data_IF_284842438839
#
_entry.id   IF_284842438839
#
_cell.length_a   1.000
_cell.length_b   1.000
_cell.length_c   1.000
_cell.angle_alpha   90.00
_cell.angle_beta   90.00
_cell.angle_gamma   90.00
#
_symmetry.space_group_name_H-M   'P 1'
#
loop_
_entity.id
_entity.type
_entity.pdbx_description
1 polymer ?
#
# COMPACT_ATOMS: atom_id res chain seq x y z
N UNK A 1 15.82 9.92 -14.73
CA UNK A 1 15.45 8.08 -14.47
C UNK A 1 15.07 7.89 -15.53
N UNK A 2 15.55 6.16 -15.65
CA UNK A 2 14.80 5.39 -16.50
C UNK A 2 14.04 4.68 -16.40
N UNK A 3 13.46 4.51 -17.71
CA UNK A 3 11.46 4.08 -17.50
C UNK A 3 12.01 2.45 -18.32
N UNK A 4 11.60 1.48 -17.91
CA UNK A 4 11.66 0.04 -18.55
C UNK A 4 9.83 -0.37 -19.32
N UNK A 5 9.89 -1.11 -19.92
CA UNK A 5 8.53 -1.40 -21.43
C UNK A 5 7.94 -2.00 -20.02
N UNK A 6 6.56 -2.13 -19.86
CA UNK A 6 5.42 -2.81 -19.32
C UNK A 6 5.01 -4.16 -20.34
N UNK A 7 5.42 -5.40 -19.77
CA UNK A 7 5.26 -6.22 -20.40
C UNK A 7 4.14 -7.16 -19.73
N UNK A 8 2.83 -7.61 -19.30
CA UNK A 8 1.88 -8.32 -18.40
C UNK A 8 2.41 -9.66 -19.13
N UNK A 9 2.98 -9.95 -20.05
CA UNK A 9 3.11 -11.40 -20.22
C UNK A 9 4.34 -11.78 -20.40
N UNK A 10 4.98 -11.30 -20.47
CA UNK A 10 6.63 -11.10 -20.01
C UNK A 10 7.46 -10.71 -18.55
N UNK A 11 6.86 -10.82 -17.98
CA UNK A 11 7.23 -9.62 -16.42
C UNK A 11 8.65 -10.40 -16.13
N UNK A 12 9.78 -9.05 -15.90
CA UNK A 12 11.11 -9.31 -15.68
C UNK A 12 11.71 -9.63 -14.44
N UNK A 13 12.54 -9.42 -13.51
CA UNK A 13 12.84 -10.09 -12.17
C UNK A 13 12.40 -8.95 -11.61
N UNK A 14 12.31 -9.47 -9.93
CA UNK A 14 11.97 -8.03 -9.00
C UNK A 14 12.79 -7.51 -9.33
N UNK A 15 13.79 -7.33 -9.23
CA UNK A 15 15.06 -6.14 -9.44
C UNK A 15 15.27 -5.18 -10.66
N UNK A 16 14.18 -6.11 -11.91
CA UNK A 16 14.43 -5.25 -13.09
C UNK A 16 12.71 -4.34 -12.89
N UNK A 17 12.26 -5.18 -12.45
CA UNK A 17 10.38 -4.44 -12.34
C UNK A 17 10.50 -3.87 -11.10
N UNK A 18 11.56 -3.32 -10.33
CA UNK A 18 12.04 -2.22 -9.71
C UNK A 18 11.20 -0.83 -9.99
N UNK A 19 11.90 -0.65 -11.55
CA UNK A 19 12.15 0.62 -12.03
C UNK A 19 10.79 0.90 -12.82
N UNK A 20 10.25 1.97 -13.06
CA UNK A 20 9.31 2.63 -13.04
C UNK A 20 9.04 2.42 -15.12
N UNK A 21 7.66 2.03 -15.15
CA UNK A 21 7.41 1.94 -16.44
C UNK A 21 7.12 2.92 -17.48
N UNK A 22 7.38 2.42 -18.64
CA UNK A 22 6.91 3.35 -19.68
C UNK A 22 5.40 3.96 -19.79
N UNK A 23 4.63 4.69 -19.81
CA UNK A 23 3.05 5.09 -20.25
C UNK A 23 2.29 4.51 -18.96
N UNK A 24 3.00 3.85 -17.64
CA UNK A 24 2.12 3.65 -16.90
C UNK A 24 1.84 4.10 -15.33
N UNK A 25 1.14 3.38 -14.70
CA UNK A 25 0.78 4.20 -12.89
C UNK A 25 1.90 3.17 -12.27
N UNK A 26 2.74 4.15 -11.85
CA UNK A 26 3.61 2.82 -11.18
C UNK A 26 3.65 3.69 -9.43
N UNK A 27 3.73 2.63 -8.46
CA UNK A 27 3.91 2.57 -6.74
C UNK A 27 4.61 1.92 -6.69
N UNK A 28 5.60 2.75 -5.24
CA UNK A 28 6.52 1.91 -4.65
C UNK A 28 5.73 2.42 -2.91
N UNK A 29 5.75 1.46 -2.34
CA UNK A 29 4.86 1.14 -0.89
C UNK A 29 5.58 0.46 0.30
N UNK A 30 5.94 1.13 0.78
CA UNK A 30 6.39 0.77 2.18
C UNK A 30 5.61 1.16 3.54
N UNK A 31 5.30 0.30 4.09
CA UNK A 31 4.15 0.36 5.09
C UNK A 31 4.40 -0.86 6.61
N UNK A 32 3.55 -0.40 7.59
CA UNK A 32 3.99 -1.53 8.80
C UNK A 32 2.94 -1.04 9.52
N UNK A 33 3.07 -2.01 10.91
CA UNK A 33 2.82 -1.78 12.18
C UNK A 33 3.64 -2.08 12.95
N UNK A 34 4.15 -0.90 14.50
CA UNK A 34 5.53 -1.02 15.12
C UNK A 34 4.59 -0.66 16.54
N UNK A 35 5.68 -1.25 17.20
CA UNK A 35 5.84 -1.02 18.73
C UNK A 35 6.77 -0.42 19.51
N UNK A 36 6.16 0.33 20.70
CA UNK A 36 7.44 1.25 21.10
C UNK A 36 7.79 0.11 22.20
N UNK A 37 8.78 0.31 23.31
CA UNK A 37 8.97 -0.60 24.29
C UNK A 37 7.44 -0.54 25.21
N UNK A 38 6.91 -0.28 25.41
CA UNK A 38 5.56 0.34 26.48
C UNK A 38 4.43 -0.69 25.54
N UNK A 39 4.18 -1.47 24.19
CA UNK A 39 3.27 -1.55 23.77
C UNK A 39 2.67 -0.42 23.14
N UNK A 40 3.21 0.57 22.83
CA UNK A 40 2.21 1.54 22.28
C UNK A 40 2.36 1.50 20.85
N UNK A 41 1.17 0.84 19.95
CA UNK A 41 1.08 0.79 18.64
C UNK A 41 1.08 1.86 17.38
N UNK A 42 1.75 1.87 16.68
CA UNK A 42 2.13 2.54 16.13
C UNK A 42 2.09 2.21 14.39
N UNK A 43 1.10 2.68 13.34
CA UNK A 43 0.87 2.14 11.76
C UNK A 43 2.01 3.48 11.59
N UNK A 44 2.54 3.37 9.91
CA UNK A 44 3.08 3.93 9.21
C UNK A 44 2.53 3.75 7.97
N UNK A 45 3.16 4.61 6.41
CA UNK A 45 2.92 4.09 5.41
C UNK A 45 3.94 5.68 4.47
N UNK A 46 4.60 5.23 3.86
CA UNK A 46 5.55 5.66 2.75
C UNK A 46 5.41 5.46 1.43
N UNK A 47 4.06 6.30 0.50
CA UNK A 47 3.91 5.81 -0.66
C UNK A 47 5.09 6.78 -1.69
N UNK A 48 5.35 6.46 -2.86
CA UNK A 48 5.73 6.94 -3.79
C UNK A 48 4.81 6.81 -4.88
N UNK A 49 4.50 7.49 -5.78
CA UNK A 49 3.47 7.27 -7.15
C UNK A 49 4.15 8.09 -8.29
N UNK A 50 4.36 7.53 -9.53
CA UNK A 50 4.47 7.81 -11.19
C UNK A 50 3.05 7.75 -11.59
N UNK A 51 2.33 8.76 -11.87
CA UNK A 51 0.99 8.65 -13.00
C UNK A 51 0.77 9.25 -14.13
N UNK A 52 1.41 8.47 -14.87
CA UNK A 52 0.85 8.31 -16.48
C UNK A 52 -0.60 8.99 -17.01
N UNK A 53 -0.79 10.76 -17.21
CA UNK A 53 -1.85 11.27 -17.48
C UNK A 53 -1.83 11.85 -18.98
N UNK A 54 -1.86 11.08 -19.90
CA UNK A 54 -1.55 11.22 -21.47
C UNK A 54 -0.27 12.04 -21.41
N UNK A 55 -0.54 13.39 -21.41
CA UNK A 55 0.38 14.25 -21.94
C UNK A 55 1.24 14.54 -20.68
N UNK A 56 1.29 14.63 -19.33
CA UNK A 56 1.93 14.66 -18.07
C UNK A 56 2.49 13.06 -17.25
N UNK A 57 3.35 13.59 -16.61
CA UNK A 57 3.76 12.65 -15.31
C UNK A 57 2.98 12.82 -13.98
N UNK A 58 2.49 12.78 -13.25
CA UNK A 58 2.01 13.61 -12.33
C UNK A 58 2.85 12.30 -11.32
N UNK A 59 3.56 12.95 -10.47
CA UNK A 59 4.38 11.84 -9.15
C UNK A 59 3.30 12.73 -7.84
N UNK A 60 3.45 11.61 -7.04
CA UNK A 60 3.21 12.16 -5.68
C UNK A 60 4.30 11.38 -4.22
N UNK A 61 4.59 11.94 -3.28
CA UNK A 61 5.13 11.71 -2.38
C UNK A 61 4.17 11.57 -1.58
N UNK A 62 4.00 10.53 -0.35
CA UNK A 62 3.13 10.56 0.58
C UNK A 62 3.82 9.60 1.64
N UNK A 63 4.02 10.54 3.25
CA UNK A 63 3.98 9.73 4.74
C UNK A 63 2.94 9.98 5.30
N UNK A 64 2.20 8.95 5.86
CA UNK A 64 1.69 8.42 7.00
C UNK A 64 2.13 8.29 8.37
N UNK A 65 1.64 8.71 9.81
CA UNK A 65 1.87 7.73 10.48
C UNK A 65 0.99 7.89 11.65
N UNK A 66 0.18 6.77 12.16
CA UNK A 66 -0.64 6.97 13.51
C UNK A 66 0.01 6.47 14.75
N UNK A 67 0.10 7.38 15.54
CA UNK A 67 0.16 6.78 17.04
C UNK A 67 -1.37 5.99 17.52
N UNK A 68 -1.59 4.61 17.74
CA UNK A 68 -3.16 4.38 18.05
C UNK A 68 -3.26 4.52 19.46
N UNK A 69 -2.07 5.03 20.17
CA UNK A 69 -2.29 5.12 21.97
C UNK A 69 -2.99 6.44 22.00
N UNK A 70 -2.92 7.38 21.27
CA UNK A 70 -3.24 9.15 21.55
C UNK A 70 -4.17 9.14 19.90
N UNK A 71 -4.37 8.37 18.98
CA UNK A 71 -5.21 8.47 18.24
C UNK A 71 -4.99 9.42 17.29
N UNK A 72 -3.25 10.00 17.30
CA UNK A 72 -2.80 11.28 16.51
C UNK A 72 -2.26 10.72 15.28
N UNK A 73 -2.63 11.48 14.22
CA UNK A 73 -2.65 10.89 12.76
C UNK A 73 -1.26 12.12 12.21
N UNK A 74 -0.56 11.46 11.62
CA UNK A 74 0.56 12.67 11.12
C UNK A 74 0.41 12.39 9.38
N UNK A 75 0.05 13.54 8.41
CA UNK A 75 -0.02 13.12 7.20
C UNK A 75 0.87 14.31 6.73
N UNK A 76 1.52 13.85 5.43
CA UNK A 76 2.09 14.94 4.28
C UNK A 76 2.10 14.26 3.23
N UNK A 77 1.25 14.75 2.18
CA UNK A 77 1.26 14.57 1.06
C UNK A 77 1.36 15.64 0.02
N UNK A 78 2.57 15.35 -0.81
CA UNK A 78 3.21 16.26 -2.09
C UNK A 78 3.11 15.60 -3.03
N UNK A 79 2.36 16.50 -4.36
CA UNK A 79 1.86 16.06 -5.45
C UNK A 79 3.37 17.07 -6.29
N UNK A 80 3.59 16.59 -7.64
CA UNK A 80 4.51 17.47 -8.29
C UNK A 80 4.47 16.66 -9.78
N UNK A 81 4.66 17.48 -10.65
CA UNK A 81 4.69 17.26 -12.45
C UNK A 81 6.25 17.67 -12.59
N UNK A 82 6.87 18.31 -11.61
CA UNK A 82 8.32 18.95 -11.83
C UNK A 82 9.30 17.39 -12.19
N UNK A 83 10.38 17.29 -13.10
CA UNK A 83 11.19 16.32 -13.21
C UNK A 83 12.10 16.23 -12.07
N UNK A 84 11.98 14.95 -11.51
CA UNK A 84 13.77 15.24 -10.30
C UNK A 84 12.83 15.35 -9.16
N UNK A 85 11.65 15.32 -8.84
CA UNK A 85 10.48 15.75 -7.65
C UNK A 85 11.02 14.07 -7.15
N UNK A 86 10.52 13.21 -7.75
CA UNK A 86 11.07 11.87 -7.81
C UNK A 86 12.14 11.26 -8.12
N UNK A 87 12.86 10.10 -7.54
CA UNK A 87 13.88 9.40 -7.81
C UNK A 87 13.73 8.41 -7.78
N UNK A 88 13.82 7.37 -8.97
CA UNK A 88 14.38 6.34 -8.76
C UNK A 88 15.60 5.50 -10.32
N UNK A 89 16.28 4.87 -9.04
CA UNK A 89 17.78 3.98 -9.83
C UNK A 89 16.90 2.14 -9.26
N UNK A 90 18.43 1.76 -9.38
CA UNK A 90 18.43 -0.28 -9.02
C UNK A 90 18.56 0.07 -7.23
N UNK A 91 19.03 1.26 -6.77
CA UNK A 91 18.94 0.85 -5.89
C UNK A 91 18.42 2.02 -4.26
N UNK A 92 17.10 2.48 -5.22
CA UNK A 92 16.44 3.33 -4.22
C UNK A 92 15.43 3.81 -5.02
N UNK A 93 13.74 4.26 -4.15
CA UNK A 93 12.96 4.89 -4.76
C UNK A 93 13.35 6.41 -4.00
N UNK A 94 12.82 7.61 -4.01
CA UNK A 94 12.74 8.69 -3.28
C UNK A 94 11.89 9.62 -3.66
N UNK A 95 11.53 10.75 -3.06
CA UNK A 95 10.69 11.65 -3.63
C UNK A 95 11.12 13.21 -2.63
N UNK A 96 11.38 14.60 -3.40
CA UNK A 96 12.10 15.45 -3.11
C UNK A 96 11.27 15.89 -1.51
N UNK A 97 11.52 16.58 -0.61
CA UNK A 97 10.43 16.69 0.54
C UNK A 97 9.99 16.07 1.12
N UNK A 98 9.61 14.42 0.78
CA UNK A 98 9.04 13.72 1.59
C UNK A 98 10.28 12.65 2.14
N UNK A 99 10.94 11.73 1.91
CA UNK A 99 11.72 10.66 1.88
C UNK A 99 11.95 9.89 1.02
N UNK A 100 12.78 8.84 1.54
CA UNK A 100 13.24 7.52 0.70
C UNK A 100 13.18 6.16 1.07
N UNK A 101 13.16 5.34 0.17
CA UNK A 101 13.33 3.47 -0.01
C UNK A 101 14.85 3.34 -0.07
N UNK A 102 15.17 2.72 0.57
CA UNK A 102 17.11 1.94 -0.27
C UNK A 102 17.04 1.09 0.10
N UNK A 103 17.35 0.12 -1.07
CA UNK A 103 17.70 -1.30 -0.96
C UNK A 103 18.86 -1.59 -0.62
N UNK A 104 19.11 -2.58 0.40
CA UNK A 104 20.76 -3.58 0.47
C UNK A 104 20.53 -4.25 0.69
N UNK A 105 20.96 -5.52 0.68
CA UNK A 105 21.00 -7.07 -0.08
C UNK A 105 20.12 -8.13 1.31
N UNK A 106 19.89 -7.06 2.37
CA UNK A 106 19.53 -7.93 3.36
C UNK A 106 18.25 -7.09 3.67
N UNK A 107 17.52 -6.04 3.00
CA UNK A 107 16.21 -5.35 3.03
C UNK A 107 16.45 -4.25 2.31
N UNK A 108 15.70 -2.84 3.46
CA UNK A 108 15.26 -1.60 3.26
C UNK A 108 15.62 -0.44 4.20
N UNK A 109 16.34 0.72 3.86
CA UNK A 109 16.70 1.41 4.93
C UNK A 109 15.47 2.33 4.80
N UNK A 110 14.82 2.78 5.61
CA UNK A 110 13.55 3.93 5.20
C UNK A 110 13.60 5.04 5.84
N UNK A 111 13.82 5.90 5.23
CA UNK A 111 13.61 7.42 5.97
C UNK A 111 12.18 8.47 5.67
N UNK A 112 11.58 9.13 6.38
CA UNK A 112 10.81 9.93 5.39
C UNK A 112 11.02 11.27 7.00
N UNK A 113 10.30 12.52 6.77
CA UNK A 113 10.71 13.81 7.38
C UNK A 113 9.37 14.53 6.87
N UNK A 114 8.91 15.20 8.16
CA UNK A 114 7.81 16.36 7.96
C UNK A 114 7.73 16.93 9.16
N UNK A 115 7.21 18.27 9.42
CA UNK A 115 7.27 18.88 10.52
C UNK A 115 6.71 18.35 11.83
N UNK A 116 7.10 17.88 12.95
CA UNK A 116 7.28 17.44 13.97
C UNK A 116 6.84 16.12 13.96
N UNK A 117 7.93 15.06 12.64
CA UNK A 117 7.51 14.16 12.30
C UNK A 117 8.88 13.52 11.48
N UNK A 118 9.68 12.62 12.37
CA UNK A 118 10.65 11.65 11.22
C UNK A 118 10.83 10.16 11.58
N UNK A 119 11.18 9.38 10.55
CA UNK A 119 11.08 8.37 10.83
C UNK A 119 12.81 7.53 10.45
N UNK A 120 13.21 6.58 10.79
CA UNK A 120 14.33 6.09 9.92
C UNK A 120 13.97 4.94 10.63
N UNK A 121 13.98 3.62 9.44
CA UNK A 121 13.80 2.63 9.95
C UNK A 121 14.61 1.62 9.02
N UNK A 122 15.24 0.37 9.47
CA UNK A 122 15.97 -0.78 9.22
C UNK A 122 14.65 -1.93 8.94
N UNK A 123 14.90 -2.20 7.52
CA UNK A 123 12.95 -3.05 7.50
C UNK A 123 14.53 -4.16 6.48
N UNK A 124 14.14 -5.30 7.13
CA UNK A 124 14.84 -6.67 6.45
C UNK A 124 13.36 -7.32 5.82
N UNK A 125 14.61 -7.70 5.07
CA UNK A 125 13.56 -8.63 3.61
C UNK A 125 12.27 -9.77 3.74
N UNK A 126 12.85 -10.28 4.96
CA UNK A 126 11.96 -11.14 5.75
C UNK A 126 11.52 -12.45 4.97
N UNK A 127 10.82 -12.70 4.41
CA UNK A 127 10.71 -14.14 3.90
C UNK A 127 11.22 -14.26 1.92
N UNK A 128 11.29 -12.41 1.67
CA UNK A 128 12.00 -12.04 0.75
C UNK A 128 10.06 -11.73 -0.26
N UNK A 129 10.66 -11.05 -1.48
CA UNK A 129 9.32 -11.06 -2.43
C UNK A 129 8.56 -11.94 -3.14
N UNK A 130 7.43 -12.20 -3.23
CA UNK A 130 6.76 -12.74 -4.11
C UNK A 130 5.07 -11.98 -4.98
N UNK A 131 5.28 -12.73 -6.29
CA UNK A 131 4.50 -12.17 -7.41
C UNK A 131 2.84 -12.28 -6.77
N UNK A 132 2.22 -11.47 -6.88
CA UNK A 132 0.14 -11.48 -6.34
C UNK A 132 -0.41 -11.95 -7.97
N UNK A 133 -1.25 -12.26 -7.28
CA UNK A 133 -1.93 -12.53 -8.30
C UNK A 133 -1.65 -14.21 -9.46
N UNK A 134 -1.80 -14.12 -10.57
CA UNK A 134 -1.58 -14.95 -11.43
C UNK A 134 0.09 -14.76 -12.17
N UNK A 135 1.28 -15.30 -11.49
CA UNK A 135 2.52 -14.92 -11.77
C UNK A 135 2.79 -13.33 -11.59
N UNK A 136 1.77 -12.63 -10.70
CA UNK A 136 2.46 -11.11 -10.78
C UNK A 136 1.17 -10.27 -11.76
N UNK A 137 0.17 -10.84 -12.25
CA UNK A 137 -0.51 -10.06 -12.94
C UNK A 137 -2.16 -10.01 -11.95
N UNK A 138 -2.63 -8.96 -12.46
CA UNK A 138 -3.97 -8.54 -12.02
C UNK A 138 -4.78 -8.52 -12.84
N UNK A 139 -5.68 -8.79 -13.65
CA UNK A 139 -6.46 -8.15 -14.81
C UNK A 139 -7.88 -7.53 -13.46
N UNK A 140 -7.86 -6.07 -13.80
CA UNK A 140 -9.06 -5.93 -13.50
C UNK A 140 -10.69 -6.47 -13.56
N UNK A 141 -10.83 -6.80 -14.91
CA UNK A 141 -11.85 -7.42 -15.62
C UNK A 141 -11.11 -8.88 -15.40
N UNK A 142 -12.23 -9.63 -15.21
CA UNK A 142 -11.85 -11.07 -16.01
C UNK A 142 -11.75 -11.44 -17.53
N UNK A 143 -12.04 -10.47 -18.61
CA UNK A 143 -12.90 -11.00 -19.45
C UNK A 143 -11.84 -10.20 -20.58
N UNK A 144 -10.59 -9.02 -20.01
CA UNK A 144 -9.81 -7.92 -20.22
C UNK A 144 -8.44 -8.03 -19.88
N UNK A 145 -8.06 -8.14 -20.86
CA UNK A 145 -5.79 -8.05 -20.89
C UNK A 145 -5.65 -6.74 -20.89
N UNK A 146 -5.94 -5.75 -21.64
CA UNK A 146 -6.07 -4.68 -21.13
C UNK A 146 -5.98 -3.24 -20.26
N UNK A 147 -6.63 -4.08 -19.38
CA UNK A 147 -6.09 -3.48 -17.65
C UNK A 147 -5.99 -4.31 -17.31
N UNK A 148 -4.72 -4.53 -16.93
CA UNK A 148 -4.40 -5.66 -15.94
C UNK A 148 -2.81 -4.30 -15.15
N UNK A 149 -2.80 -5.54 -14.13
CA UNK A 149 -1.66 -4.34 -12.98
C UNK A 149 -0.79 -5.29 -12.42
N UNK A 150 0.36 -5.27 -12.84
CA UNK A 150 1.38 -6.21 -12.43
C UNK A 150 1.67 -5.78 -10.48
N UNK A 151 1.90 -6.90 -9.93
CA UNK A 151 2.37 -6.61 -8.20
C UNK A 151 3.36 -7.49 -7.75
N UNK A 152 4.02 -7.27 -7.01
CA UNK A 152 4.96 -7.83 -6.13
C UNK A 152 5.24 -7.61 -4.65
N UNK A 153 5.30 -8.54 -3.78
CA UNK A 153 5.29 -7.68 -2.29
C UNK A 153 6.20 -8.62 -1.19
N UNK A 154 6.77 -7.79 -0.46
CA UNK A 154 7.70 -8.33 0.87
C UNK A 154 6.92 -8.06 1.78
N UNK A 155 6.30 -9.45 2.53
CA UNK A 155 5.62 -9.02 3.40
C UNK A 155 6.71 -9.79 4.74
N UNK A 156 5.74 -9.67 5.98
CA UNK A 156 6.51 -9.56 7.73
C UNK A 156 8.05 -9.60 7.68
N UNK A 157 7.60 -8.20 7.57
CA UNK A 157 9.66 -7.65 6.99
C UNK A 157 9.81 -7.07 8.17
N UNK A 158 10.60 -7.85 9.06
CA UNK A 158 11.36 -7.72 10.64
C UNK A 158 11.77 -5.86 10.48
N UNK A 159 11.07 -5.48 11.52
CA UNK A 159 11.58 -4.21 11.00
C UNK A 159 11.50 -3.03 12.47
N UNK A 160 12.91 -2.92 12.72
CA UNK A 160 13.82 -1.42 13.89
C UNK A 160 13.82 -0.22 13.55
N UNK A 161 14.17 0.83 14.26
CA UNK A 161 14.54 1.48 14.38
C UNK A 161 13.74 2.57 15.29
N UNK A 162 13.82 4.57 14.61
CA UNK A 162 13.24 4.77 15.46
C UNK A 162 12.50 6.36 15.04
N UNK A 163 11.57 6.67 15.53
CA UNK A 163 10.95 8.19 15.07
C UNK A 163 11.14 8.80 16.42
N UNK A 164 10.78 10.55 15.42
CA UNK A 164 10.81 11.48 16.28
C UNK A 164 9.28 12.06 16.89
N UNK A 165 8.90 11.91 17.15
CA UNK A 165 7.51 12.74 17.34
C UNK A 165 7.75 13.97 18.02
N UNK A 166 7.63 15.27 17.45
CA UNK A 166 7.52 16.65 18.20
C UNK A 166 8.70 16.58 19.41
N UNK A 167 10.18 16.04 18.91
CA UNK A 167 11.01 16.10 19.50
C UNK A 167 11.47 14.97 20.11
N UNK A 168 10.63 14.22 20.60
CA UNK A 168 10.94 13.27 21.28
C UNK A 168 11.26 11.88 20.26
N UNK A 169 12.23 11.17 20.77
CA UNK A 169 12.94 9.85 20.09
C UNK A 169 11.82 8.90 20.82
N UNK A 170 11.59 7.53 20.21
CA UNK A 170 10.66 6.61 20.58
C UNK A 170 11.30 5.29 19.26
N UNK A 171 12.05 4.22 20.23
CA UNK A 171 12.45 3.17 19.45
C UNK A 171 11.44 1.74 19.01
N UNK A 172 11.60 2.04 18.08
CA UNK A 172 10.41 0.71 17.59
C UNK A 172 10.59 -0.46 16.89
N UNK A 173 9.96 -1.39 17.37
CA UNK A 173 10.06 -2.29 16.53
C UNK A 173 8.81 -3.30 15.79
N UNK A 174 8.86 -3.96 14.93
CA UNK A 174 7.59 -4.46 14.58
C UNK A 174 7.92 -5.25 13.24
N UNK A 175 6.73 -5.22 12.46
CA UNK A 175 6.34 -5.71 10.43
C UNK A 175 5.61 -4.84 9.95
N UNK A 176 7.11 -5.02 8.76
CA UNK A 176 6.43 -4.04 7.40
C UNK A 176 6.11 -5.01 6.68
N UNK A 177 5.61 -4.06 5.51
CA UNK A 177 5.52 -4.91 3.94
C UNK A 177 6.17 -3.66 3.06
N UNK A 178 6.72 -4.17 2.10
CA UNK A 178 6.84 -3.06 0.69
C UNK A 178 6.13 -3.89 -0.47
N UNK A 179 5.63 -2.97 -1.22
CA UNK A 179 4.36 -3.13 -2.20
C UNK A 179 5.15 -2.43 -3.45
N UNK A 180 5.67 -3.26 -4.35
CA UNK A 180 6.06 -2.68 -5.93
C UNK A 180 4.13 -3.20 -6.65
N UNK A 181 3.64 -1.89 -7.26
CA UNK A 181 2.80 -2.28 -8.08
C UNK A 181 2.27 -1.28 -9.29
N UNK A 182 2.10 -1.51 -10.44
CA UNK A 182 1.39 -0.60 -11.76
C UNK A 182 1.06 -1.25 -13.48
N UNK A 183 1.05 -0.38 -14.15
CA UNK A 183 0.46 -1.28 -15.42
C UNK A 183 -0.47 -0.30 -15.65
N UNK A 184 -0.80 -0.39 -17.09
CA UNK A 184 -1.09 0.12 -17.90
C UNK A 184 -3.04 0.16 -17.60
N UNK A 185 -3.72 0.81 -16.63
CA UNK A 185 -4.91 1.06 -16.13
C UNK A 185 -5.39 2.74 -15.96
N UNK A 186 -6.73 3.02 -16.37
CA UNK A 186 -7.18 4.16 -15.88
C UNK A 186 -7.36 4.24 -14.79
N UNK A 187 -6.55 5.27 -13.84
CA UNK A 187 -7.06 5.17 -11.89
C UNK A 187 -8.37 6.33 -12.14
N UNK A 188 -8.71 7.07 -13.18
CA UNK A 188 -9.47 7.85 -13.71
C UNK A 188 -10.79 7.21 -14.19
N UNK A 189 -10.53 6.23 -14.37
CA UNK A 189 -11.61 4.91 -14.36
C UNK A 189 -11.79 4.15 -12.99
N UNK A 190 -13.40 4.77 -12.61
CA UNK A 190 -13.59 4.25 -10.77
C UNK A 190 -13.88 2.97 -11.22
N UNK A 191 -14.20 2.27 -12.32
CA UNK A 191 -14.07 0.38 -12.02
C UNK A 191 -12.57 0.08 -11.42
N UNK A 192 -11.54 0.72 -12.17
CA UNK A 192 -10.02 0.67 -11.81
C UNK A 192 -9.38 0.60 -10.74
N UNK A 193 -10.64 1.27 -9.50
CA UNK A 193 -10.16 1.63 -8.14
C UNK A 193 -10.45 0.16 -7.09
N UNK A 194 -9.58 0.19 -6.49
CA UNK A 194 -9.52 -0.99 -5.72
C UNK A 194 -8.94 -0.90 -4.29
N UNK A 195 -9.42 -1.85 -3.15
CA UNK A 195 -9.12 -2.07 -1.99
C UNK A 195 -7.85 -3.20 -1.51
N UNK A 196 -6.97 -2.67 -1.09
CA UNK A 196 -5.76 -3.73 -0.90
C UNK A 196 -5.85 -4.01 0.36
N UNK A 197 -5.22 -5.27 0.71
CA UNK A 197 -4.86 -5.88 2.56
C UNK A 197 -4.11 -6.53 1.86
N UNK A 198 -2.70 -6.37 3.18
CA UNK A 198 -2.00 -6.60 3.41
C UNK A 198 -2.03 -7.80 4.78
N UNK A 199 -1.97 -8.87 4.73
CA UNK A 199 -2.12 -9.86 5.74
C UNK A 199 -1.17 -10.56 6.21
N UNK A 200 -0.56 -10.25 8.04
CA UNK A 200 0.43 -11.38 8.02
C UNK A 200 0.01 -12.60 9.37
N UNK A 201 -0.22 -13.66 9.40
CA UNK A 201 -0.82 -14.40 10.35
C UNK A 201 0.79 -14.52 11.34
N UNK A 202 0.29 -15.20 12.84
CA UNK A 202 1.03 -15.44 13.86
C UNK A 202 1.94 -16.80 13.19
N UNK A 203 1.38 -17.28 12.43
CA UNK A 203 1.65 -19.06 12.10
C UNK A 203 2.98 -18.78 11.21
N UNK A 204 3.00 -17.50 10.64
CA UNK A 204 4.13 -17.36 9.55
C UNK A 204 3.23 -17.31 8.46
N UNK A 205 2.04 -18.16 8.10
CA UNK A 205 1.24 -17.04 7.25
C UNK A 205 1.34 -16.11 6.59
N UNK A 206 1.21 -15.66 5.50
CA UNK A 206 1.60 -14.60 4.66
C UNK A 206 0.10 -14.29 3.47
N UNK A 207 -0.50 -13.04 3.52
CA UNK A 207 -1.41 -12.96 2.19
C UNK A 207 -2.29 -11.72 1.71
N UNK A 208 -1.78 -11.55 0.26
CA UNK A 208 -2.43 -10.21 -0.06
C UNK A 208 -3.43 -10.57 -0.95
N UNK A 209 -4.31 -9.10 -0.40
CA UNK A 209 -6.10 -9.20 -1.23
C UNK A 209 -6.14 -8.06 -1.96
N UNK A 210 -6.40 -8.47 -3.30
CA UNK A 210 -7.05 -7.05 -4.07
C UNK A 210 -8.55 -7.34 -4.11
N UNK A 211 -9.45 -6.13 -4.31
CA UNK A 211 -11.10 -6.45 -4.70
C UNK A 211 -10.70 -4.95 -5.47
N UNK A 212 -11.57 -5.47 -6.41
CA UNK A 212 -12.11 -4.10 -7.20
C UNK A 212 -13.55 -4.58 -7.46
N UNK A 213 -14.88 -3.75 -6.28
CA UNK A 213 -15.91 -4.07 -5.57
C UNK A 213 -16.55 -3.26 -6.82
N UNK A 214 -16.27 -2.84 -7.58
CA UNK A 214 -17.53 -2.42 -8.73
C UNK A 214 -17.25 -3.65 -10.12
N UNK A 215 -16.39 -4.50 -10.36
CA UNK A 215 -16.42 -5.17 -11.49
C UNK A 215 -16.67 -6.41 -10.79
N UNK A 216 -16.93 -7.08 -9.46
CA UNK A 216 -16.57 -7.88 -8.62
C UNK A 216 -16.01 -8.88 -8.85
N UNK A 217 -14.40 -8.65 -8.82
CA UNK A 217 -13.66 -9.40 -9.22
C UNK A 217 -12.39 -8.97 -7.88
N UNK A 218 -11.83 -10.33 -7.60
CA UNK A 218 -10.89 -10.15 -6.59
C UNK A 218 -9.90 -11.03 -6.90
N UNK A 219 -8.46 -10.69 -6.12
CA UNK A 219 -6.93 -11.32 -5.96
C UNK A 219 -6.84 -11.65 -4.74
N UNK A 220 -6.57 -12.95 -4.31
CA UNK A 220 -6.11 -13.60 -2.95
C UNK A 220 -4.88 -14.15 -3.64
N UNK A 221 -4.10 -14.07 -3.23
CA UNK A 221 -2.43 -14.63 -2.86
C UNK A 221 -2.06 -14.85 -1.51
N UNK A 222 -2.02 -16.36 -0.96
CA UNK A 222 -1.22 -16.77 0.19
C UNK A 222 0.39 -17.14 -0.45
N UNK A 223 1.23 -17.16 0.78
CA UNK A 223 2.50 -16.95 0.81
C UNK A 223 2.56 -17.78 1.85
N UNK A 224 3.06 -19.68 1.63
CA UNK A 224 2.77 -20.69 2.87
C UNK A 224 4.45 -21.32 2.63
N UNK A 225 4.63 -21.47 3.61
CA UNK A 225 6.07 -22.76 3.27
C UNK A 225 7.09 -22.26 1.90
N UNK A 226 7.50 -21.16 2.04
CA UNK A 226 8.20 -20.50 0.69
C UNK A 226 7.66 -20.38 -0.75
N UNK A 227 6.21 -20.55 -0.64
CA UNK A 227 5.39 -21.00 -1.93
C UNK A 227 4.58 -20.07 -2.02
N UNK A 228 4.39 -19.45 -3.01
CA UNK A 228 3.02 -18.35 -3.35
C UNK A 228 1.75 -18.97 -4.15
N UNK A 229 0.67 -19.12 -3.69
CA UNK A 229 -0.79 -19.14 -4.15
C UNK A 229 -2.13 -18.82 -4.37
N UNK A 230 -1.64 -18.75 -5.81
CA UNK A 230 -3.48 -17.69 -6.24
C UNK A 230 -4.63 -19.09 -5.70
N UNK A 231 -5.52 -17.97 -4.37
CA UNK A 231 -6.47 -18.75 -4.24
C UNK A 231 -7.81 -18.68 -5.11
N UNK A 232 -8.27 -19.71 -5.77
CA UNK A 232 -9.11 -19.68 -7.00
C UNK A 232 -10.52 -19.92 -6.33
N UNK A 233 -11.28 -20.01 -5.22
CA UNK A 233 -12.39 -19.93 -4.33
C UNK A 233 -11.76 -19.14 -3.04
N UNK A 234 -12.10 -17.91 -3.12
CA UNK A 234 -11.81 -17.16 -1.71
C UNK A 234 -12.74 -16.15 -1.91
N UNK A 235 -13.78 -16.87 -0.26
CA UNK A 235 -15.04 -15.91 0.53
C UNK A 235 -13.96 -15.09 1.08
N UNK A 236 -14.07 -13.77 0.75
CA UNK A 236 -14.07 -12.77 1.39
C UNK A 236 -14.70 -11.21 0.65
N UNK A 237 -15.13 -10.84 1.80
CA UNK A 237 -16.56 -9.40 1.72
C UNK A 237 -16.41 -8.73 2.77
N UNK A 238 -16.76 -7.73 2.55
CA UNK A 238 -17.21 -6.16 3.87
C UNK A 238 -18.07 -7.01 4.89
N UNK A 239 -18.22 -6.48 5.91
CA UNK A 239 -19.37 -6.69 6.65
C UNK A 239 -19.50 -5.39 7.72
N UNK A 240 -19.01 -4.39 7.24
CA UNK A 240 -18.86 -2.82 7.97
C UNK A 240 -17.81 -1.73 7.28
N UNK A 241 -19.00 -0.70 6.97
CA UNK A 241 -18.12 0.09 6.55
C UNK A 241 -17.80 1.50 7.87
N UNK A 242 -16.92 2.66 7.02
CA UNK A 242 -16.89 3.98 8.13
C UNK A 242 -17.30 5.23 6.74
N UNK A 243 -17.79 6.32 7.52
CA UNK A 243 -17.79 7.22 6.31
C UNK A 243 -16.38 8.46 6.80
N UNK A 244 -16.12 9.07 5.91
CA UNK A 244 -14.76 10.22 6.66
C UNK A 244 -14.70 10.78 5.40
N UNK A 245 -15.06 12.11 5.88
CA UNK A 245 -15.28 13.39 4.88
C UNK A 245 -16.62 12.85 3.77
N UNK A 246 -17.18 12.35 4.13
CA UNK A 246 -18.38 11.88 3.45
C UNK A 246 -18.22 10.89 2.26
N UNK A 247 -16.93 10.66 2.29
CA UNK A 247 -16.62 9.04 1.29
C UNK A 247 -16.44 7.88 2.37
N UNK A 248 -17.28 6.90 1.85
CA UNK A 248 -17.48 5.52 2.25
C UNK A 248 -16.62 4.44 2.09
N UNK A 249 -16.03 3.69 3.36
CA UNK A 249 -14.90 2.83 2.90
C UNK A 249 -15.09 1.84 3.83
N UNK A 250 -15.11 0.61 3.29
CA UNK A 250 -15.04 -0.96 3.78
C UNK A 250 -13.14 -0.58 5.52
N UNK A 251 -14.34 -0.85 6.52
CA UNK A 251 -13.20 -0.78 7.68
C UNK A 251 -13.12 -2.45 8.16
N UNK A 252 -14.06 -3.32 8.01
CA UNK A 252 -14.22 -4.89 8.58
C UNK A 252 -14.41 -5.69 7.78
N UNK A 253 -13.91 -6.32 7.14
CA UNK A 253 -14.16 -7.76 6.51
C UNK A 253 -14.35 -9.24 7.06
N UNK A 254 -14.99 -10.38 6.47
CA UNK A 254 -14.92 -11.49 6.71
C UNK A 254 -14.29 -12.12 6.22
N UNK A 255 -13.37 -13.47 6.05
CA UNK A 255 -13.41 -14.41 4.82
C UNK A 255 -12.66 -15.97 5.45
N UNK A 256 -12.87 -16.74 5.15
CA UNK A 256 -12.71 -17.59 5.07
C UNK A 256 -11.18 -18.48 4.50
N UNK A 257 -10.17 -18.76 4.94
CA UNK A 257 -8.97 -19.80 4.89
C UNK A 257 -9.13 -21.01 5.34
N UNK A 258 -8.37 -22.38 4.68
CA UNK A 258 -8.48 -23.51 4.92
C UNK A 258 -9.87 -23.87 6.04
N UNK A 259 -10.74 -23.69 5.44
CA UNK A 259 -12.49 -24.03 6.21
C UNK A 259 -12.33 -23.25 7.54
N UNK A 260 -11.47 -22.12 8.10
CA UNK A 260 -11.54 -21.34 9.08
C UNK A 260 -11.83 -20.01 8.79
N UNK A 261 -12.98 -19.58 9.50
CA UNK A 261 -13.36 -17.85 9.73
C UNK A 261 -12.63 -17.33 10.59
N UNK A 262 -12.35 -16.59 9.27
CA UNK A 262 -11.27 -14.82 10.11
C UNK A 262 -12.08 -13.53 10.13
N UNK A 263 -12.26 -12.84 10.60
CA UNK A 263 -12.15 -11.05 10.54
C UNK A 263 -11.26 -10.35 10.42
N UNK A 264 -11.32 -9.23 10.15
CA UNK A 264 -10.47 -8.01 9.92
C UNK A 264 -10.97 -7.10 10.71
N UNK A 265 -10.35 -6.09 11.78
CA UNK A 265 -10.95 -5.23 12.09
C UNK A 265 -9.74 -4.21 12.80
N UNK A 266 -10.47 -2.86 12.75
CA UNK A 266 -9.49 -2.08 12.85
C UNK A 266 -9.21 -2.34 14.18
N UNK A 267 -7.72 -1.74 14.48
CA UNK A 267 -7.26 -0.94 15.78
C UNK A 267 -7.77 -0.01 16.56
N UNK A 268 -7.69 0.80 15.01
CA UNK A 268 -8.79 2.23 15.71
C UNK A 268 -9.01 2.40 14.23
N UNK A 269 -10.52 3.25 13.83
CA UNK A 269 -10.77 3.78 12.60
C UNK A 269 -9.32 4.24 11.82
N UNK A 270 -9.50 4.34 10.61
CA UNK A 270 -8.34 4.72 9.93
C UNK A 270 -8.57 6.04 9.10
N UNK A 271 -7.77 6.49 8.70
CA UNK A 271 -7.51 7.81 8.14
C UNK A 271 -7.44 7.69 7.08
N UNK A 272 -8.46 8.90 6.50
CA UNK A 272 -8.09 9.01 4.87
C UNK A 272 -7.46 10.46 4.91
N UNK A 273 -6.75 10.72 3.14
CA UNK A 273 -5.88 11.21 2.59
C UNK A 273 -6.87 11.31 1.40
N UNK A 274 -6.32 12.69 0.35
CA UNK A 274 -7.04 12.79 -0.39
C UNK A 274 -6.81 11.83 -1.70
N UNK A 275 -6.28 10.83 -1.85
CA UNK A 275 -6.15 9.47 -2.33
C UNK A 275 -6.59 8.50 -1.78
N UNK A 276 -6.35 7.82 -0.62
CA UNK A 276 -6.56 6.79 0.03
C UNK A 276 -6.83 7.03 1.20
N UNK A 277 -7.63 5.40 1.96
CA UNK A 277 -8.19 5.42 3.07
C UNK A 277 -7.11 3.92 3.63
N UNK A 278 -6.42 4.50 4.96
CA UNK A 278 -5.34 3.48 5.37
C UNK A 278 -5.85 3.00 6.78
N UNK A 279 -6.01 1.58 7.17
CA UNK A 279 -6.20 1.28 8.20
C UNK A 279 -5.27 0.14 8.69
N UNK A 280 -4.88 0.22 9.94
CA UNK A 280 -4.35 -0.83 10.74
C UNK A 280 -5.51 -1.55 11.26
N UNK A 281 -5.20 -2.53 11.19
CA UNK A 281 -6.02 -4.10 11.53
C UNK A 281 -5.71 -4.99 12.15
N UNK A 282 -6.36 -5.61 13.17
CA UNK A 282 -5.86 -7.32 13.96
C UNK A 282 -6.95 -8.00 13.11
N UNK A 283 -6.14 -9.32 12.67
CA UNK A 283 -6.76 -10.46 12.02
C UNK A 283 -7.26 -11.21 13.22
N UNK A 284 -8.96 -11.82 13.55
CA UNK A 284 -8.82 -12.29 14.33
C UNK A 284 -10.06 -13.94 13.96
N UNK A 285 -9.78 -14.74 14.62
CA UNK A 285 -9.84 -16.07 14.43
C UNK A 285 -11.79 -15.71 15.10
N UNK A 286 -12.59 -17.30 14.74
CA UNK A 286 -13.67 -17.10 15.32
C UNK A 286 -13.90 -17.52 16.71
N UNK A 287 -12.98 -17.40 17.45
CA UNK A 287 -12.77 -17.32 19.20
C UNK A 287 -12.53 -16.18 19.63
N UNK A 288 -12.41 -15.00 18.46
CA UNK A 288 -12.00 -13.40 18.39
C UNK A 288 -10.74 -13.92 18.92
N UNK A 289 -9.72 -14.82 19.02
CA UNK A 289 -8.36 -14.79 19.57
C UNK A 289 -7.80 -13.55 18.07
N UNK A 290 -6.46 -12.99 18.85
CA UNK A 290 -5.91 -12.07 17.47
C UNK A 290 -4.55 -13.60 17.14
N UNK A 291 -5.19 -13.57 15.79
CA UNK A 291 -3.90 -14.34 15.35
C UNK A 291 -2.94 -13.97 14.19
N UNK A 292 -2.77 -12.56 14.13
CA UNK A 292 -2.49 -11.88 12.88
C UNK A 292 -2.65 -10.26 13.20
N UNK A 293 -2.04 -9.43 11.76
CA UNK A 293 -2.41 -8.07 12.09
C UNK A 293 -2.51 -8.28 10.33
N UNK A 294 -3.48 -7.03 10.04
CA UNK A 294 -3.38 -6.79 8.17
C UNK A 294 -3.45 -4.92 8.51
N UNK A 295 -2.58 -4.59 7.50
CA UNK A 295 -3.13 -3.13 7.03
C UNK A 295 -3.76 -2.96 5.75
N UNK A 296 -4.88 -2.10 5.57
CA UNK A 296 -5.72 -2.02 4.13
C UNK A 296 -5.43 -0.96 3.58
N UNK A 297 -5.09 -0.52 2.28
CA UNK A 297 -5.17 0.91 2.06
C UNK A 297 -6.26 0.53 0.56
N UNK A 298 -7.15 1.91 1.05
CA UNK A 298 -8.28 1.50 -0.44
C UNK A 298 -8.44 2.80 -1.12
N UNK A 299 -8.60 3.05 -2.65
CA UNK A 299 -8.47 3.96 -3.27
C UNK A 299 -9.88 4.70 -2.96
N UNK A 300 -10.01 5.98 -2.58
CA UNK A 300 -11.19 6.75 -2.27
C UNK A 300 -12.69 6.55 -3.32
N UNK A 301 -12.69 6.08 -4.54
CA UNK A 301 -13.49 5.52 -5.23
C UNK A 301 -13.74 4.46 -5.72
N UNK A 302 -13.16 3.29 -5.03
CA UNK A 302 -13.43 2.11 -4.36
C UNK A 302 -14.38 1.50 -4.08
N UNK A 303 -15.63 2.52 -3.75
CA UNK A 303 -17.03 2.06 -3.12
C UNK A 303 -17.96 3.56 -3.25
N UNK A 304 -16.96 4.33 -3.72
CA UNK A 304 -17.29 6.13 -3.74
C UNK A 304 -18.03 6.48 -4.63
N UNK A 305 -19.11 7.53 -5.37
CA UNK A 305 -19.80 7.28 -6.11
C UNK A 305 -19.12 9.16 -6.48
N UNK A 306 -17.87 9.74 -5.73
CA UNK A 306 -17.31 10.77 -6.10
C UNK A 306 -17.10 10.99 -7.51
N UNK A 307 -17.74 12.44 -7.95
CA UNK A 307 -17.54 12.80 -9.19
C UNK A 307 -15.93 13.50 -9.40
N UNK A 308 -15.36 12.67 -10.94
CA UNK A 308 -14.54 12.79 -11.38
C UNK A 308 -13.44 14.65 -11.50
N UNK A 309 -14.60 15.32 -11.56
CA UNK A 309 -14.64 16.67 -11.46
C UNK A 309 -13.09 17.39 -10.33
N UNK A 310 -14.11 16.88 -8.92
CA UNK A 310 -13.22 17.07 -7.29
C UNK A 310 -11.64 16.63 -7.50
N UNK A 311 -11.92 15.49 -7.89
CA UNK A 311 -10.41 14.72 -7.77
C UNK A 311 -9.40 15.24 -8.79
N UNK A 312 -9.93 15.78 -10.10
CA UNK A 312 -8.94 16.67 -11.25
C UNK A 312 -9.06 18.36 -10.82
N UNK A 313 -9.89 18.25 -9.92
CA UNK A 313 -9.32 20.21 -9.25
C UNK A 313 -8.82 19.87 -8.51
N UNK A 314 -8.94 18.73 -7.04
CA UNK A 314 -8.06 18.65 -6.15
C UNK A 314 -6.40 18.87 -6.39
N UNK A 315 -6.32 17.41 -7.92
CA UNK A 315 -5.33 17.50 -8.38
C UNK A 315 -4.49 18.66 -8.80
N UNK A 316 -5.42 19.62 -9.81
CA UNK A 316 -4.80 20.78 -10.55
C UNK A 316 -4.53 21.61 -9.52
N UNK A 317 -5.23 22.04 -8.45
CA UNK A 317 -5.50 22.88 -7.31
C UNK A 317 -3.92 23.05 -6.60
N UNK A 318 -3.18 21.49 -6.61
CA UNK A 318 -1.98 21.53 -6.15
C UNK A 318 -1.20 22.04 -7.55
N UNK A 319 -1.19 22.03 -8.72
CA UNK A 319 -0.39 22.94 -9.64
C UNK A 319 -0.12 24.27 -9.29
N UNK A 320 -1.56 24.86 -9.11
CA UNK A 320 -1.83 26.30 -9.03
C UNK A 320 -0.72 27.02 -8.07
N UNK A 321 -0.92 26.02 -6.71
CA UNK A 321 -0.23 26.42 -5.31
C UNK A 321 1.59 26.40 -5.48
N UNK A 322 1.63 26.24 -6.29
CA UNK A 322 3.47 25.93 -6.98
C UNK A 322 3.56 26.46 -8.08
N UNK A 323 2.74 27.78 -8.02
CA UNK A 323 3.61 28.88 -8.80
C UNK A 323 4.26 29.81 -8.30
#
# INVERSE_FOLDING_TARGET
MKYIKYDPKNLASFDDEWMPHAYSNDWWSIGGILYDKDENIYSYQLVFLSLFLKTYILRIGLMTMTDHSTNKHYLRQIPSIVEGSLTVDSSQVGFAGIGSIRRYPEGFLVNAKQTGLSFELDVKNGKGPYRSGDDGIMSIRLDETQDSIFSYTFHDMPTIGKINIEGKEVELTGRSFFKRQGGEYNLMNRDNNYESIVLNFYSGDQMYVQVYPRVNNSYATLFRDGQSYLLEDFDFEPISSVTIDGAVYSNKWRFVLDQKKYMIEPITIGFSNTNFYEQASYIKDAADNIVGRAFTSSLIRARNEIDTSTLRENLLKVYEINK
#
